data_IF_726333045792
#
_entry.id   IF_726333045792
#
_cell.length_a   1.000
_cell.length_b   1.000
_cell.length_c   1.000
_cell.angle_alpha   90.00
_cell.angle_beta   90.00
_cell.angle_gamma   90.00
#
_symmetry.space_group_name_H-M   'P 1'
#
loop_
_entity.id
_entity.type
_entity.pdbx_description
1 polymer ?
#
# COMPACT_ATOMS: atom_id res chain seq x y z
N UNK A 1 -35.48 -46.14 -1.65
CA UNK A 1 -35.18 -44.93 -3.05
C UNK A 1 -35.14 -44.01 -2.64
N UNK A 2 -34.19 -43.61 -2.37
CA UNK A 2 -32.99 -43.06 -3.58
C UNK A 2 -33.12 -41.40 -3.22
N UNK A 3 -32.69 -40.58 -2.59
CA UNK A 3 -31.36 -39.74 -3.25
C UNK A 3 -31.98 -38.48 -4.49
N UNK A 4 -31.67 -37.22 -3.65
CA UNK A 4 -31.53 -36.52 -4.45
C UNK A 4 -31.01 -35.35 -3.58
N UNK A 5 -29.11 -35.60 -3.97
CA UNK A 5 -28.04 -34.80 -3.31
C UNK A 5 -28.30 -33.77 -4.43
N UNK A 6 -28.67 -32.28 -4.15
CA UNK A 6 -28.33 -31.47 -4.89
C UNK A 6 -27.06 -30.44 -4.41
N UNK A 7 -26.19 -30.83 -5.32
CA UNK A 7 -25.31 -29.97 -5.48
C UNK A 7 -24.87 -28.28 -5.33
N UNK A 8 -24.93 -27.53 -3.99
CA UNK A 8 -24.66 -26.29 -4.43
C UNK A 8 -23.05 -25.79 -5.22
N UNK A 9 -23.28 -25.22 -6.06
CA UNK A 9 -21.88 -24.95 -6.80
C UNK A 9 -21.27 -23.61 -5.98
N UNK A 10 -20.12 -23.68 -5.83
CA UNK A 10 -19.30 -22.67 -5.65
C UNK A 10 -19.87 -21.14 -5.42
N UNK A 11 -19.15 -20.70 -5.24
CA UNK A 11 -19.50 -18.88 -4.81
C UNK A 11 -18.79 -18.40 -5.93
N UNK A 12 -19.64 -17.93 -7.59
CA UNK A 12 -18.76 -17.23 -8.56
C UNK A 12 -17.91 -16.23 -7.84
N UNK A 13 -16.87 -16.20 -7.84
CA UNK A 13 -16.05 -14.72 -8.07
C UNK A 13 -16.10 -14.13 -9.23
N UNK A 14 -16.58 -12.84 -9.04
CA UNK A 14 -17.30 -12.04 -9.97
C UNK A 14 -15.63 -10.83 -10.22
N UNK A 15 -15.13 -11.35 -10.76
CA UNK A 15 -13.88 -10.56 -11.23
C UNK A 15 -14.36 -10.56 -13.04
N UNK A 16 -15.42 -9.64 -13.64
CA UNK A 16 -15.63 -9.56 -14.94
C UNK A 16 -15.31 -8.08 -15.49
N UNK A 17 -14.61 -7.34 -16.21
CA UNK A 17 -14.66 -6.30 -16.75
C UNK A 17 -15.70 -5.32 -16.94
N UNK A 18 -15.87 -4.71 -16.21
CA UNK A 18 -17.00 -3.30 -16.58
C UNK A 18 -16.69 -2.29 -17.55
N UNK A 19 -17.66 -1.62 -18.40
CA UNK A 19 -17.51 -0.67 -19.14
C UNK A 19 -17.82 0.18 -18.08
N UNK A 20 -17.28 1.05 -17.72
CA UNK A 20 -17.78 2.11 -17.01
C UNK A 20 -19.70 2.38 -16.67
N UNK A 21 -19.92 2.22 -17.84
CA UNK A 21 -21.86 2.48 -17.81
C UNK A 21 -22.51 1.50 -17.37
N UNK A 22 -22.09 0.11 -17.08
CA UNK A 22 -22.41 -1.05 -16.09
C UNK A 22 -22.42 -1.39 -14.77
N UNK A 23 -21.42 -0.12 -14.34
CA UNK A 23 -20.85 -0.03 -12.97
C UNK A 23 -22.31 0.39 -12.11
N UNK A 24 -23.38 1.21 -12.80
CA UNK A 24 -24.03 2.18 -12.42
C UNK A 24 -25.46 1.03 -11.77
N UNK A 25 -25.87 -0.04 -12.86
CA UNK A 25 -26.40 -1.30 -12.50
C UNK A 25 -26.31 -2.54 -11.64
N UNK A 26 -24.65 -2.11 -11.38
CA UNK A 26 -24.70 -3.25 -10.09
C UNK A 26 -24.74 -2.26 -8.78
N UNK A 27 -24.51 -1.03 -8.69
CA UNK A 27 -24.67 -0.04 -7.66
C UNK A 27 -25.76 0.59 -7.81
N UNK A 28 -26.92 0.11 -8.46
CA UNK A 28 -28.20 0.86 -8.32
C UNK A 28 -28.92 -0.09 -6.84
N UNK A 29 -29.12 1.72 -5.73
CA UNK A 29 -29.49 0.98 -4.45
C UNK A 29 -30.60 0.38 -4.65
N UNK A 30 -30.39 -0.83 -3.14
CA UNK A 30 -31.72 -1.59 -3.13
C UNK A 30 -32.24 -0.71 -2.73
N UNK A 31 -33.69 -1.44 -2.81
CA UNK A 31 -35.33 -0.58 -2.90
C UNK A 31 -35.17 -0.36 -1.24
N UNK A 32 -35.29 0.98 -0.91
CA UNK A 32 -35.26 1.66 0.49
C UNK A 32 -36.32 0.89 1.68
N UNK A 33 -35.82 -0.22 2.27
CA UNK A 33 -36.76 -0.89 3.09
C UNK A 33 -36.43 0.15 4.67
N UNK A 34 -37.50 0.12 5.37
CA UNK A 34 -37.36 1.12 6.36
C UNK A 34 -36.14 0.77 7.25
N UNK A 35 -35.80 -0.12 7.57
CA UNK A 35 -34.73 -1.00 8.78
C UNK A 35 -33.38 -0.25 8.27
N UNK A 36 -33.35 0.08 7.24
CA UNK A 36 -31.93 0.52 5.90
C UNK A 36 -31.91 2.17 5.86
N UNK A 37 -32.55 2.77 6.53
CA UNK A 37 -32.28 4.48 6.61
C UNK A 37 -30.78 4.81 6.69
N UNK A 38 -30.16 5.30 5.85
CA UNK A 38 -28.76 5.81 6.45
C UNK A 38 -28.88 6.76 7.94
N UNK A 39 -28.43 7.10 8.65
CA UNK A 39 -28.39 8.50 9.32
C UNK A 39 -26.90 9.27 8.68
N UNK A 40 -27.32 10.34 7.78
CA UNK A 40 -26.65 11.22 7.43
C UNK A 40 -26.55 12.54 8.72
N UNK A 41 -25.54 12.28 9.24
CA UNK A 41 -25.14 13.55 10.21
C UNK A 41 -24.70 14.40 9.23
N UNK A 42 -24.28 15.89 9.91
CA UNK A 42 -23.61 17.15 9.15
C UNK A 42 -22.10 16.40 9.93
N UNK A 43 -21.06 16.44 9.08
CA UNK A 43 -20.00 16.31 9.35
C UNK A 43 -19.10 17.07 9.96
N UNK A 44 -20.19 18.73 10.22
CA UNK A 44 -19.38 19.71 10.94
C UNK A 44 -20.47 19.84 12.34
N UNK A 45 -21.20 19.07 12.12
CA UNK A 45 -21.81 19.61 13.72
C UNK A 45 -20.80 19.37 15.10
N UNK A 46 -21.24 20.24 15.88
CA UNK A 46 -20.35 21.46 16.99
C UNK A 46 -19.49 20.25 17.44
N UNK A 47 -20.20 18.78 17.88
CA UNK A 47 -19.78 18.06 18.45
C UNK A 47 -19.00 17.11 18.14
N UNK A 48 -18.50 17.33 16.69
CA UNK A 48 -17.43 16.89 15.94
C UNK A 48 -16.28 18.16 15.62
N UNK A 49 -16.56 19.35 15.64
CA UNK A 49 -16.19 20.26 15.22
C UNK A 49 -15.32 20.51 15.99
N UNK A 50 -15.75 20.32 17.71
CA UNK A 50 -14.84 20.58 19.22
C UNK A 50 -13.31 19.94 19.21
N UNK A 51 -13.68 18.77 18.51
CA UNK A 51 -12.50 17.55 18.83
C UNK A 51 -11.54 18.16 17.29
N UNK A 52 -12.10 18.63 16.42
CA UNK A 52 -11.57 18.51 14.95
C UNK A 52 -10.50 19.38 15.05
N UNK A 53 -9.21 19.93 14.69
CA UNK A 53 -8.30 20.59 14.63
C UNK A 53 -7.64 20.80 12.85
N UNK A 54 -7.32 21.45 12.47
CA UNK A 54 -6.34 21.58 10.91
C UNK A 54 -4.96 21.62 11.33
N UNK A 55 -4.10 20.85 11.37
CA UNK A 55 -2.63 20.98 11.56
C UNK A 55 -2.00 21.21 9.93
N UNK A 56 -1.10 21.93 9.76
CA UNK A 56 0.03 22.22 8.63
C UNK A 56 0.70 20.92 8.77
N UNK A 57 1.12 20.78 7.00
CA UNK A 57 1.94 19.23 6.96
C UNK A 57 3.01 19.32 7.94
N UNK A 58 3.30 17.86 7.68
CA UNK A 58 4.94 17.53 8.74
C UNK A 58 6.05 18.50 8.25
N UNK A 59 6.93 19.75 8.74
CA UNK A 59 8.42 19.44 9.03
C UNK A 59 9.00 18.68 9.32
N UNK A 60 9.24 18.06 7.89
CA UNK A 60 10.56 17.25 8.09
C UNK A 60 11.94 18.08 7.65
N UNK A 61 12.69 18.03 8.81
CA UNK A 61 14.19 19.15 8.61
C UNK A 61 14.70 18.75 7.32
N UNK A 62 15.27 19.10 6.09
CA UNK A 62 15.56 18.50 4.58
C UNK A 62 17.48 18.16 5.13
N UNK A 63 18.07 18.63 6.31
CA UNK A 63 19.24 19.09 6.30
C UNK A 63 19.91 17.41 6.79
N UNK A 64 18.69 16.35 7.02
CA UNK A 64 18.84 15.06 7.11
C UNK A 64 19.00 14.47 6.24
N UNK A 65 18.40 14.86 5.18
CA UNK A 65 17.96 14.19 3.65
C UNK A 65 18.78 14.24 3.18
N UNK A 66 19.50 12.83 2.42
CA UNK A 66 19.20 12.93 0.66
C UNK A 66 20.79 12.89 0.30
N UNK A 67 22.02 12.27 1.66
CA UNK A 67 23.00 11.96 0.77
C UNK A 67 23.00 10.50 -0.23
N UNK A 68 21.98 9.83 -0.09
CA UNK A 68 21.51 9.05 -0.75
C UNK A 68 20.01 8.67 -1.70
N UNK A 69 20.00 8.41 -2.62
CA UNK A 69 18.76 8.76 -3.06
C UNK A 69 18.09 7.41 -4.14
N UNK A 70 17.31 6.74 -4.36
CA UNK A 70 16.97 5.80 -5.43
C UNK A 70 16.24 6.07 -6.55
N UNK A 71 17.06 6.83 -7.40
CA UNK A 71 16.61 7.27 -9.11
C UNK A 71 15.63 5.90 -9.68
N UNK A 72 14.90 6.02 -10.32
CA UNK A 72 13.94 5.58 -11.93
C UNK A 72 15.29 4.01 -12.12
N UNK A 73 14.63 3.29 -12.51
CA UNK A 73 15.27 1.62 -12.38
C UNK A 73 16.27 1.44 -11.43
N UNK A 74 15.80 1.99 -10.43
CA UNK A 74 16.52 1.50 -8.84
C UNK A 74 18.28 1.29 -9.10
N UNK A 75 18.87 3.00 -9.63
CA UNK A 75 20.14 3.05 -9.25
C UNK A 75 20.30 3.73 -8.43
N UNK A 76 20.59 3.55 -7.15
CA UNK A 76 21.22 4.18 -5.41
C UNK A 76 22.52 5.23 -6.42
N UNK A 77 22.11 6.50 -5.82
CA UNK A 77 23.27 7.79 -6.14
C UNK A 77 23.37 8.39 -4.69
N UNK A 78 24.76 8.61 -4.90
CA UNK A 78 25.37 9.37 -3.52
C UNK A 78 25.30 10.92 -3.79
N UNK A 79 24.53 11.65 -3.22
CA UNK A 79 24.71 12.88 -3.63
C UNK A 79 25.63 14.02 -3.08
N UNK A 80 26.54 14.17 -4.69
CA UNK A 80 28.15 14.73 -4.80
C UNK A 80 28.11 16.09 -3.79
N UNK A 81 26.53 17.08 -4.08
CA UNK A 81 26.64 17.96 -3.34
C UNK A 81 26.54 18.37 -1.97
N UNK A 82 26.07 17.43 -1.52
CA UNK A 82 26.11 16.90 0.01
C UNK A 82 27.28 16.77 0.92
N UNK A 83 28.03 15.68 0.02
CA UNK A 83 29.22 15.15 0.27
C UNK A 83 30.60 16.44 0.14
N UNK A 84 30.14 17.70 -0.62
CA UNK A 84 31.22 18.66 -0.53
C UNK A 84 30.89 19.78 0.89
N UNK A 85 29.55 19.53 0.77
CA UNK A 85 29.13 20.60 1.90
C UNK A 85 29.41 19.86 3.24
N UNK A 86 29.57 18.50 3.79
CA UNK A 86 29.99 17.88 4.64
C UNK A 86 31.68 18.26 4.68
N UNK A 87 32.43 18.92 4.00
CA UNK A 87 33.82 18.96 4.17
C UNK A 87 34.61 17.26 4.14
N UNK A 88 33.81 16.33 3.57
CA UNK A 88 34.39 15.14 3.44
C UNK A 88 34.76 15.04 1.97
N UNK A 89 35.86 15.47 2.11
CA UNK A 89 36.42 14.77 0.71
C UNK A 89 36.74 13.77 -0.06
N UNK A 90 36.30 12.46 0.55
CA UNK A 90 36.03 11.28 0.79
C UNK A 90 35.67 10.56 1.65
N UNK A 91 34.33 10.30 0.94
CA UNK A 91 33.31 9.24 1.70
C UNK A 91 33.63 7.68 0.58
N UNK A 92 33.40 6.56 1.78
CA UNK A 92 33.16 5.55 1.34
C UNK A 92 32.16 5.03 1.41
N UNK A 93 31.01 4.61 0.77
CA UNK A 93 29.94 3.80 1.21
C UNK A 93 29.73 3.12 0.57
N UNK A 94 28.77 1.84 1.52
CA UNK A 94 28.64 0.46 0.66
C UNK A 94 26.97 0.51 1.44
N UNK A 95 26.55 -0.54 0.15
CA UNK A 95 25.06 -0.96 0.90
C UNK A 95 24.80 -2.93 1.14
N UNK A 96 23.56 -3.01 1.61
CA UNK A 96 23.70 -4.48 1.85
C UNK A 96 22.05 -4.96 1.45
N UNK A 97 21.71 -5.74 0.39
CA UNK A 97 20.33 -6.39 0.34
C UNK A 97 20.13 -6.45 1.66
N UNK A 98 18.73 -6.27 1.51
CA UNK A 98 17.60 -7.07 3.11
C UNK A 98 17.36 -8.58 2.73
N UNK A 99 17.32 -9.49 3.53
CA UNK A 99 16.60 -10.77 3.00
C UNK A 99 15.51 -11.08 3.89
N UNK A 100 14.19 -11.69 3.84
CA UNK A 100 13.22 -11.84 4.98
C UNK A 100 13.76 -13.46 5.07
N UNK A 101 14.33 -13.44 6.66
CA UNK A 101 14.42 -14.75 7.35
C UNK A 101 13.32 -15.27 8.02
N UNK A 102 12.26 -14.16 8.26
CA UNK A 102 10.82 -14.87 8.35
C UNK A 102 9.88 -13.87 8.44
N UNK A 103 8.48 -13.76 9.04
CA UNK A 103 7.91 -12.60 9.40
C UNK A 103 8.33 -11.20 10.05
N UNK A 104 9.18 -11.56 11.59
CA UNK A 104 9.81 -10.98 12.46
C UNK A 104 11.39 -10.56 12.40
N UNK A 105 11.97 -11.67 11.27
CA UNK A 105 13.62 -11.56 11.12
C UNK A 105 13.88 -10.94 9.56
N UNK A 106 15.17 -10.57 9.57
CA UNK A 106 15.72 -10.03 8.36
C UNK A 106 16.85 -10.21 8.72
N UNK A 107 17.99 -10.36 7.74
CA UNK A 107 18.95 -10.22 7.63
C UNK A 107 19.66 -9.51 6.60
N UNK A 108 21.26 -9.24 6.48
CA UNK A 108 21.91 -8.48 5.74
C UNK A 108 23.04 -9.08 4.32
N UNK A 109 23.24 -8.87 3.70
CA UNK A 109 24.02 -9.54 2.69
C UNK A 109 25.31 -8.91 3.20
N UNK A 110 26.47 -9.75 2.32
CA UNK A 110 27.68 -8.78 2.91
C UNK A 110 27.85 -7.41 1.97
N UNK A 111 28.37 -6.24 2.51
CA UNK A 111 28.55 -5.30 2.12
C UNK A 111 28.96 -5.30 1.09
N UNK A 112 28.60 -4.26 -0.41
CA UNK A 112 29.03 -3.76 -1.74
C UNK A 112 29.37 -2.69 -1.59
N UNK A 113 30.65 -2.40 -2.44
CA UNK A 113 31.08 -1.28 -2.08
C UNK A 113 30.63 -0.60 -3.34
N UNK A 114 30.35 1.21 -3.44
CA UNK A 114 30.06 1.96 -3.98
C UNK A 114 30.49 3.18 -4.18
N UNK A 115 30.76 3.77 -5.00
CA UNK A 115 31.52 5.03 -5.17
C UNK A 115 30.40 6.09 -5.65
N UNK A 116 30.00 6.75 -6.85
CA UNK A 116 28.70 7.87 -6.94
C UNK A 116 27.06 7.23 -7.02
N UNK A 117 27.40 6.30 -8.25
CA UNK A 117 26.28 5.44 -8.09
C UNK A 117 26.32 3.86 -8.52
N UNK A 118 25.21 2.99 -8.30
CA UNK A 118 25.23 1.60 -8.53
C UNK A 118 23.63 0.72 -8.89
N UNK A 119 23.47 0.76 -9.92
CA UNK A 119 22.79 -0.09 -10.51
C UNK A 119 22.11 -1.39 -9.58
N UNK A 120 21.23 -0.99 -8.18
CA UNK A 120 20.63 -2.43 -7.90
C UNK A 120 19.85 -3.43 -8.39
N UNK A 121 20.47 -4.39 -8.57
CA UNK A 121 19.85 -5.57 -9.61
C UNK A 121 19.70 -6.83 -8.43
N UNK A 122 18.56 -6.57 -7.58
CA UNK A 122 18.61 -7.50 -6.14
C UNK A 122 17.33 -8.45 -6.41
N UNK A 123 17.19 -9.26 -5.57
CA UNK A 123 16.05 -10.40 -5.75
C UNK A 123 15.34 -9.47 -4.83
N UNK A 124 15.76 -8.66 -3.70
CA UNK A 124 15.23 -8.61 -2.54
C UNK A 124 14.27 -7.12 -2.68
N UNK A 125 13.72 -6.67 -1.85
CA UNK A 125 13.13 -5.31 -1.82
C UNK A 125 13.37 -4.52 -1.32
N UNK A 126 14.30 -4.23 -0.28
CA UNK A 126 15.43 -3.07 0.11
C UNK A 126 16.94 -3.13 -0.17
N UNK A 127 17.35 -1.90 0.51
CA UNK A 127 19.15 -2.08 0.53
C UNK A 127 18.96 -1.42 2.02
N UNK A 128 19.78 -1.92 2.96
CA UNK A 128 20.65 -0.46 4.22
C UNK A 128 21.96 0.10 3.09
N UNK A 129 22.10 1.02 3.33
CA UNK A 129 23.24 1.92 2.95
C UNK A 129 23.77 2.54 4.13
N UNK A 130 25.31 2.32 4.18
CA UNK A 130 26.09 3.17 5.11
C UNK A 130 27.16 3.76 4.35
N UNK A 131 27.67 4.97 5.30
CA UNK A 131 28.83 5.84 4.37
C UNK A 131 29.45 6.11 5.35
N UNK A 132 30.77 6.24 5.28
CA UNK A 132 31.88 6.31 6.42
C UNK A 132 33.05 7.38 5.47
N UNK A 133 33.42 8.09 7.00
CA UNK A 133 35.05 9.07 6.68
C UNK A 133 35.85 8.24 6.08
N UNK A 134 36.23 8.53 4.70
CA UNK A 134 38.07 7.91 4.41
C UNK A 134 39.02 8.42 5.18
N UNK A 135 40.48 7.37 5.59
CA UNK A 135 41.22 7.95 5.85
C UNK A 135 40.83 8.41 7.58
N UNK A 136 39.94 7.93 8.35
CA UNK A 136 39.79 8.07 9.94
C UNK A 136 40.61 6.87 10.17
N UNK A 137 41.30 7.20 11.44
CA UNK A 137 41.89 6.22 12.39
C UNK A 137 41.14 4.98 12.71
N UNK A 138 39.89 5.04 12.23
CA UNK A 138 38.66 4.23 13.01
C UNK A 138 37.84 4.34 11.93
N UNK A 139 36.89 3.34 11.88
CA UNK A 139 35.58 3.76 10.45
C UNK A 139 34.54 4.12 11.78
N UNK A 140 34.69 5.70 11.16
CA UNK A 140 33.79 6.36 11.64
C UNK A 140 32.19 6.68 10.53
N UNK A 141 31.52 6.34 11.24
CA UNK A 141 29.96 5.91 10.02
C UNK A 141 29.56 7.65 9.89
N UNK A 142 29.20 7.89 8.94
CA UNK A 142 28.32 9.58 8.80
C UNK A 142 26.98 9.32 8.41
N UNK A 143 26.34 8.51 7.98
CA UNK A 143 25.31 7.96 7.38
C UNK A 143 24.74 6.37 7.38
N UNK A 144 23.46 6.64 7.49
CA UNK A 144 22.90 5.45 7.15
C UNK A 144 21.46 6.08 6.77
N UNK A 145 20.90 5.26 5.57
CA UNK A 145 19.91 4.94 5.14
C UNK A 145 19.17 3.38 4.62
N UNK A 146 17.76 3.86 4.84
CA UNK A 146 17.23 2.19 4.12
C UNK A 146 16.25 2.82 3.00
N UNK A 147 16.45 2.41 1.76
CA UNK A 147 15.48 2.24 0.37
C UNK A 147 15.19 1.02 0.15
N UNK A 148 13.91 1.32 -0.06
CA UNK A 148 12.73 0.19 -0.74
C UNK A 148 12.66 0.41 -2.22
N UNK A 149 13.38 -1.00 -2.79
CA UNK A 149 13.86 -0.65 -4.11
C UNK A 149 12.76 -1.50 -4.92
N UNK A 150 12.05 -0.83 -5.66
CA UNK A 150 11.30 -1.52 -6.97
C UNK A 150 12.06 -1.35 -7.98
N UNK A 151 12.34 -3.23 -8.46
CA UNK A 151 12.99 -3.70 -9.78
C UNK A 151 11.97 -4.37 -10.64
N UNK A 152 12.25 -4.66 -11.33
CA UNK A 152 11.63 -6.02 -12.15
C UNK A 152 12.35 -7.50 -11.38
N UNK A 153 11.99 -8.51 -10.65
CA UNK A 153 12.51 -9.33 -10.32
C UNK A 153 12.67 -10.56 -11.55
N UNK A 154 13.70 -10.81 -11.95
CA UNK A 154 13.67 -11.86 -13.15
C UNK A 154 13.07 -13.33 -13.14
N UNK A 155 13.18 -13.72 -12.33
CA UNK A 155 12.34 -15.50 -12.24
C UNK A 155 10.73 -14.97 -11.96
N UNK A 156 10.58 -14.00 -11.07
CA UNK A 156 8.91 -13.53 -10.77
C UNK A 156 8.25 -13.55 -12.15
N UNK A 157 9.09 -12.35 -13.25
CA UNK A 157 8.87 -12.35 -14.32
C UNK A 157 8.83 -13.19 -15.08
N UNK A 158 9.62 -14.28 -15.16
CA UNK A 158 9.59 -15.54 -16.25
C UNK A 158 8.02 -16.42 -15.95
N UNK A 159 8.13 -16.57 -14.33
CA UNK A 159 6.96 -17.34 -13.66
C UNK A 159 5.96 -16.88 -14.31
N UNK A 160 5.30 -15.45 -14.01
CA UNK A 160 4.34 -15.01 -14.55
C UNK A 160 4.19 -14.75 -16.20
N UNK A 161 5.19 -14.58 -16.83
CA UNK A 161 4.93 -14.45 -17.83
C UNK A 161 4.62 -16.17 -18.71
N UNK A 162 4.59 -17.26 -18.16
CA UNK A 162 4.43 -18.52 -18.05
C UNK A 162 2.87 -18.80 -18.08
N UNK A 163 2.50 -18.29 -16.86
CA UNK A 163 1.19 -18.28 -16.14
C UNK A 163 0.41 -17.53 -17.25
N UNK A 164 0.45 -16.25 -17.51
CA UNK A 164 -0.38 -15.43 -18.95
C UNK A 164 0.14 -16.51 -20.20
N UNK A 165 0.96 -16.97 -20.99
CA UNK A 165 0.61 -17.63 -21.71
C UNK A 165 -0.09 -19.14 -21.71
N UNK A 166 0.08 -19.73 -20.95
CA UNK A 166 -0.77 -21.19 -20.32
C UNK A 166 -2.44 -20.50 -20.30
N UNK A 167 -2.64 -19.23 -19.90
CA UNK A 167 -4.12 -18.83 -19.72
C UNK A 167 -4.56 -18.26 -21.11
N UNK A 168 -4.22 -17.76 -22.10
CA UNK A 168 -4.19 -17.69 -23.41
C UNK A 168 -4.56 -18.79 -24.10
N UNK A 169 -3.33 -19.68 -23.97
CA UNK A 169 -3.82 -20.79 -24.68
C UNK A 169 -4.89 -21.81 -24.14
N UNK A 170 -5.51 -21.55 -22.79
CA UNK A 170 -6.71 -22.05 -22.47
C UNK A 170 -7.94 -21.62 -22.99
N UNK A 171 -7.92 -20.03 -22.90
CA UNK A 171 -8.47 -19.05 -23.68
C UNK A 171 -8.91 -19.24 -25.17
N UNK A 172 -7.77 -19.61 -25.75
CA UNK A 172 -8.09 -19.90 -27.54
C UNK A 172 -8.89 -21.43 -27.53
N UNK A 173 -8.53 -22.03 -26.39
CA UNK A 173 -9.02 -23.40 -26.76
C UNK A 173 -11.02 -23.66 -26.67
N UNK A 174 -11.47 -22.62 -25.94
CA UNK A 174 -12.79 -22.43 -25.44
C UNK A 174 -13.40 -20.77 -25.94
N UNK A 175 -12.69 -20.66 -27.08
CA UNK A 175 -13.83 -18.83 -27.82
C UNK A 175 -13.37 -19.54 -29.26
N UNK A 176 -14.14 -20.26 -29.84
CA UNK A 176 -14.64 -20.14 -31.25
C UNK A 176 -15.80 -19.06 -30.96
N UNK A 177 -15.22 -17.85 -31.80
CA UNK A 177 -16.38 -16.73 -32.44
C UNK A 177 -16.67 -15.72 -31.47
N UNK A 178 -15.59 -14.62 -31.92
CA UNK A 178 -15.87 -13.09 -31.69
C UNK A 178 -14.97 -12.46 -33.08
N UNK A 179 -15.72 -12.48 -33.95
CA UNK A 179 -15.13 -11.45 -35.13
C UNK A 179 -15.53 -10.27 -34.74
N UNK A 180 -14.25 -9.41 -34.63
CA UNK A 180 -13.80 -7.91 -34.11
C UNK A 180 -12.33 -7.69 -34.06
N UNK A 181 -11.80 -7.30 -35.21
CA UNK A 181 -10.01 -7.58 -35.02
C UNK A 181 -9.03 -6.59 -34.37
N UNK A 182 -9.61 -7.25 -33.13
CA UNK A 182 -8.16 -6.86 -31.70
C UNK A 182 -8.76 -7.79 -30.53
N UNK A 183 -8.30 -8.87 -30.59
CA UNK A 183 -8.14 -9.53 -29.38
C UNK A 183 -7.04 -8.87 -28.35
N UNK A 184 -6.93 -8.08 -27.52
CA UNK A 184 -6.39 -7.48 -26.82
C UNK A 184 -7.17 -8.36 -25.51
N UNK A 185 -6.51 -9.00 -24.52
CA UNK A 185 -7.19 -9.44 -23.03
C UNK A 185 -6.90 -8.19 -22.64
N UNK A 186 -7.95 -7.19 -22.15
CA UNK A 186 -7.52 -6.19 -21.46
C UNK A 186 -7.86 -6.36 -20.29
N UNK A 187 -6.44 -6.86 -19.39
CA UNK A 187 -6.09 -7.15 -18.16
C UNK A 187 -6.37 -5.27 -17.81
N UNK A 188 -7.30 -5.16 -16.84
CA UNK A 188 -7.08 -4.36 -15.94
C UNK A 188 -6.01 -4.22 -14.45
N UNK A 189 -5.32 -3.24 -14.36
CA UNK A 189 -4.66 -3.26 -12.90
C UNK A 189 -5.53 -2.66 -11.89
N UNK A 190 -4.86 -3.07 -10.44
CA UNK A 190 -5.93 -2.84 -9.59
C UNK A 190 -4.68 -1.95 -8.26
N UNK A 191 -5.03 -0.86 -7.70
CA UNK A 191 -4.56 -0.15 -7.19
C UNK A 191 -6.02 -0.21 -5.30
N UNK A 192 -5.42 -0.55 -5.07
CA UNK A 192 -5.66 -0.08 -3.59
C UNK A 192 -4.97 0.08 -2.24
N UNK A 193 -5.28 1.83 -2.23
CA UNK A 193 -5.04 2.77 -1.02
C UNK A 193 -6.07 2.52 -0.30
N UNK A 194 -5.21 2.42 0.88
CA UNK A 194 -5.78 2.39 2.20
C UNK A 194 -5.25 3.24 3.24
N UNK A 195 -6.48 4.27 4.31
CA UNK A 195 -6.19 4.92 5.00
C UNK A 195 -6.76 4.55 6.50
N UNK A 196 -5.68 4.25 7.45
CA UNK A 196 -6.59 3.88 8.74
C UNK A 196 -7.39 4.75 9.47
N UNK A 197 -8.11 4.52 9.92
CA UNK A 197 -8.96 5.49 11.26
C UNK A 197 -9.80 6.51 10.56
N UNK A 198 -10.24 6.87 9.50
CA UNK A 198 -10.71 7.62 8.49
C UNK A 198 -12.10 7.39 8.38
N UNK A 199 -12.84 8.12 9.31
CA UNK A 199 -13.92 7.95 8.81
C UNK A 199 -14.44 8.63 7.98
N UNK A 200 -15.61 8.89 7.11
CA UNK A 200 -15.97 9.32 6.05
C UNK A 200 -16.06 10.53 5.92
N UNK A 201 -16.85 11.64 7.07
CA UNK A 201 -16.89 12.34 7.70
C UNK A 201 -15.61 12.92 8.01
N UNK A 202 -14.88 12.17 8.61
CA UNK A 202 -13.46 12.58 8.88
C UNK A 202 -13.06 13.22 7.80
N UNK A 203 -12.74 12.13 7.08
CA UNK A 203 -12.27 12.64 5.72
C UNK A 203 -12.73 14.25 4.85
N UNK A 204 -14.23 14.02 4.94
CA UNK A 204 -14.74 16.02 4.77
C UNK A 204 -14.19 16.82 5.37
N UNK A 205 -13.56 16.49 6.63
CA UNK A 205 -13.02 17.84 7.62
C UNK A 205 -11.85 17.95 7.56
N UNK A 206 -10.78 16.54 7.64
CA UNK A 206 -9.32 16.83 8.07
C UNK A 206 -8.95 16.41 5.95
N UNK A 207 -9.47 15.97 4.99
CA UNK A 207 -8.92 15.65 3.92
C UNK A 207 -9.37 16.16 2.67
N UNK A 208 -9.27 17.50 2.69
CA UNK A 208 -10.85 18.04 1.82
C UNK A 208 -10.01 18.30 0.10
N UNK A 209 -8.58 18.46 0.46
CA UNK A 209 -8.17 18.71 -1.26
C UNK A 209 -7.73 17.02 -2.33
N UNK A 210 -7.96 15.98 -1.14
CA UNK A 210 -7.92 14.61 -1.51
C UNK A 210 -9.20 14.39 -2.00
N UNK A 211 -10.12 14.47 -1.08
CA UNK A 211 -11.50 14.29 -1.64
C UNK A 211 -11.82 15.18 -2.42
N UNK A 212 -12.07 16.56 -2.89
CA UNK A 212 -12.30 16.83 -3.67
C UNK A 212 -11.25 16.68 -5.16
N UNK A 213 -10.13 16.47 -5.00
CA UNK A 213 -9.51 15.95 -5.85
C UNK A 213 -10.26 14.49 -6.55
N UNK A 214 -10.53 13.58 -6.09
CA UNK A 214 -11.25 12.23 -6.40
C UNK A 214 -12.09 12.99 -7.11
N UNK A 215 -13.35 13.21 -6.75
CA UNK A 215 -14.63 13.90 -7.09
C UNK A 215 -14.65 14.36 -8.35
N UNK A 216 -13.75 15.79 -7.94
CA UNK A 216 -14.07 16.24 -9.09
C UNK A 216 -12.48 16.11 -10.36
N UNK A 217 -11.53 15.50 -10.11
CA UNK A 217 -10.66 15.09 -11.14
C UNK A 217 -10.40 13.89 -11.56
N UNK A 218 -10.59 12.82 -10.61
CA UNK A 218 -11.12 11.46 -11.32
C UNK A 218 -12.65 11.15 -11.70
N UNK A 219 -13.42 11.81 -10.89
CA UNK A 219 -15.10 11.44 -11.64
C UNK A 219 -14.95 10.23 -10.13
N UNK A 220 -14.51 9.90 -9.44
CA UNK A 220 -14.60 8.88 -8.53
C UNK A 220 -16.01 8.83 -7.77
N UNK A 221 -16.44 7.70 -7.56
CA UNK A 221 -18.11 7.10 -6.99
C UNK A 221 -17.40 7.19 -5.61
N UNK A 222 -18.30 8.11 -4.79
CA UNK A 222 -18.45 8.44 -3.27
C UNK A 222 -19.35 7.05 -2.83
N UNK A 223 -18.70 5.74 -2.11
CA UNK A 223 -19.89 5.08 -1.53
C UNK A 223 -20.27 5.25 -0.12
N UNK A 224 -21.05 6.67 -0.28
CA UNK A 224 -21.87 6.97 0.79
C UNK A 224 -22.44 5.53 1.96
N UNK A 225 -22.81 4.84 1.33
CA UNK A 225 -23.21 3.29 2.70
C UNK A 225 -22.45 2.44 2.91
N UNK A 226 -21.05 2.42 2.34
CA UNK A 226 -19.69 1.75 2.28
C UNK A 226 -19.47 1.82 4.11
N UNK A 227 -19.64 0.57 4.67
CA UNK A 227 -19.68 0.72 6.50
C UNK A 227 -18.75 -0.46 6.95
N UNK A 228 -17.91 -0.30 7.77
CA UNK A 228 -17.26 -1.10 8.76
C UNK A 228 -18.32 -2.51 8.96
N UNK A 229 -17.87 -3.70 9.00
CA UNK A 229 -18.10 -5.04 9.92
C UNK A 229 -17.40 -5.34 11.07
N UNK A 230 -16.47 -4.64 11.33
CA UNK A 230 -16.11 -4.78 12.52
C UNK A 230 -15.14 -3.76 13.57
N UNK A 231 -15.02 -3.97 15.01
CA UNK A 231 -14.09 -2.70 15.75
C UNK A 231 -12.76 -2.51 14.93
N UNK A 232 -12.07 -2.99 14.59
CA UNK A 232 -10.90 -2.72 14.21
C UNK A 232 -10.44 -3.32 12.89
N UNK A 233 -9.13 -2.58 12.32
CA UNK A 233 -8.46 -2.89 10.90
C UNK A 233 -8.86 -4.30 10.62
N UNK A 234 -8.38 -5.59 11.37
CA UNK A 234 -8.35 -7.07 11.24
C UNK A 234 -9.73 -7.23 10.48
N UNK A 235 -10.28 -7.45 11.22
CA UNK A 235 -11.96 -7.90 11.18
C UNK A 235 -12.43 -7.05 9.93
N UNK A 236 -12.17 -5.96 9.32
CA UNK A 236 -12.63 -5.50 8.43
C UNK A 236 -11.96 -5.58 7.54
N UNK A 237 -10.90 -5.26 6.91
CA UNK A 237 -9.53 -6.01 5.85
C UNK A 237 -9.84 -7.41 5.67
N UNK A 238 -9.93 -8.44 6.50
CA UNK A 238 -9.68 -9.76 6.44
C UNK A 238 -11.27 -10.19 4.85
N UNK A 239 -12.53 -9.71 5.34
CA UNK A 239 -13.38 -10.35 4.40
C UNK A 239 -12.85 -8.85 3.23
N UNK A 240 -12.30 -8.06 3.15
CA UNK A 240 -12.37 -7.25 1.93
C UNK A 240 -11.14 -8.03 0.93
N UNK A 241 -10.30 -8.45 1.85
CA UNK A 241 -9.03 -9.75 0.97
C UNK A 241 -9.57 -10.71 0.84
N UNK A 242 -10.55 -11.37 1.12
CA UNK A 242 -10.85 -13.08 1.24
C UNK A 242 -12.35 -13.53 1.16
N UNK A 243 -12.95 -12.18 0.91
CA UNK A 243 -14.36 -12.62 0.84
C UNK A 243 -14.87 -13.41 2.04
N UNK A 244 -14.18 -13.86 3.54
CA UNK A 244 -14.37 -14.39 4.38
C UNK A 244 -14.04 -12.90 5.94
N UNK A 245 -15.16 -13.42 6.56
CA UNK A 245 -15.01 -13.30 8.11
C UNK A 245 -13.75 -13.57 9.10
N UNK A 246 -13.49 -13.16 9.71
CA UNK A 246 -12.29 -13.87 10.66
C UNK A 246 -12.88 -15.24 11.31
N UNK A 247 -12.23 -16.24 11.84
CA UNK A 247 -12.38 -17.10 12.74
C UNK A 247 -12.62 -16.73 13.79
N UNK A 248 -13.08 -16.93 14.65
CA UNK A 248 -13.83 -16.46 16.01
C UNK A 248 -12.17 -17.11 17.21
N UNK A 249 -11.70 -18.49 16.83
CA UNK A 249 -11.12 -18.73 17.89
C UNK A 249 -9.58 -19.39 17.26
N UNK A 250 -8.60 -18.62 16.28
CA UNK A 250 -7.34 -19.62 15.93
C UNK A 250 -6.39 -19.17 16.90
N UNK A 251 -5.77 -18.07 17.82
CA UNK A 251 -4.83 -18.15 18.43
C UNK A 251 -4.01 -17.22 17.84
N UNK A 252 -2.94 -16.87 18.29
CA UNK A 252 -1.78 -16.19 17.90
C UNK A 252 -1.78 -17.33 16.44
N UNK A 253 -2.17 -17.56 14.89
CA UNK A 253 -1.79 -18.06 14.09
C UNK A 253 -0.67 -17.41 13.13
N UNK A 254 -0.49 -18.06 11.78
CA UNK A 254 0.02 -17.39 10.95
C UNK A 254 -0.88 -17.39 9.75
N UNK A 255 -1.59 -16.13 9.18
CA UNK A 255 -3.09 -16.47 8.64
C UNK A 255 -2.87 -16.80 6.96
N UNK A 256 -1.37 -17.07 6.64
CA UNK A 256 -1.48 -17.78 5.71
C UNK A 256 -1.65 -19.45 5.65
N UNK A 257 -1.77 -19.65 7.11
CA UNK A 257 -1.97 -20.90 7.48
C UNK A 257 -3.28 -21.59 7.86
N UNK A 258 -4.26 -20.48 7.73
CA UNK A 258 -5.90 -20.47 8.31
C UNK A 258 -6.83 -20.96 7.34
N UNK A 259 -6.38 -21.47 6.15
CA UNK A 259 -7.30 -21.24 5.08
C UNK A 259 -7.78 -20.30 4.28
N UNK A 260 -7.38 -18.97 4.35
CA UNK A 260 -8.06 -17.94 3.71
C UNK A 260 -6.85 -18.02 2.54
N UNK A 261 -7.36 -17.49 1.15
CA UNK A 261 -7.64 -17.55 0.32
C UNK A 261 -7.17 -15.99 0.06
N UNK A 262 -6.72 -15.44 -0.49
CA UNK A 262 -6.25 -13.75 -0.24
C UNK A 262 -6.34 -12.87 -1.96
N UNK A 263 -6.91 -12.11 -2.04
CA UNK A 263 -7.27 -11.91 -3.22
C UNK A 263 -6.23 -11.53 -4.44
N UNK A 264 -4.84 -11.24 -3.67
CA UNK A 264 -3.72 -10.95 -4.75
C UNK A 264 -3.05 -12.17 -4.87
N UNK A 265 -3.54 -13.55 -4.68
CA UNK A 265 -3.19 -14.79 -4.65
C UNK A 265 -3.92 -15.45 -6.41
N UNK A 266 -4.96 -14.76 -6.50
CA UNK A 266 -6.05 -14.88 -7.42
C UNK A 266 -5.41 -14.12 -8.82
N UNK A 267 -5.57 -12.53 -8.29
CA UNK A 267 -4.15 -11.97 -9.01
C UNK A 267 -3.06 -12.71 -9.60
N UNK A 268 -2.23 -13.09 -8.65
CA UNK A 268 -1.08 -14.07 -9.27
C UNK A 268 -0.98 -14.93 -10.07
N UNK A 269 -2.23 -16.17 -9.78
CA UNK A 269 -2.49 -16.81 -10.64
C UNK A 269 -2.72 -16.04 -11.98
N UNK A 270 -3.31 -15.68 -12.50
CA UNK A 270 -3.54 -14.72 -13.75
C UNK A 270 -2.59 -13.72 -14.22
N UNK A 271 -1.15 -14.21 -13.41
CA UNK A 271 -0.12 -13.42 -14.31
C UNK A 271 0.43 -11.82 -13.48
N UNK A 272 -0.38 -11.51 -13.02
CA UNK A 272 -0.52 -10.27 -12.23
C UNK A 272 1.03 -10.42 -11.17
N UNK A 273 1.32 -9.08 -10.97
CA UNK A 273 2.61 -8.53 -10.29
C UNK A 273 1.69 -8.15 -9.25
N UNK A 274 1.99 -8.57 -7.71
CA UNK A 274 1.78 -8.39 -6.36
C UNK A 274 2.62 -7.64 -5.83
N UNK A 275 1.78 -6.36 -5.29
CA UNK A 275 2.36 -6.06 -3.91
C UNK A 275 1.89 -5.67 -2.81
N UNK A 276 2.17 -5.82 -1.60
CA UNK A 276 1.72 -5.81 -0.30
C UNK A 276 2.21 -4.69 0.71
N UNK A 277 1.96 -3.15 0.94
CA UNK A 277 2.57 -2.70 1.81
C UNK A 277 1.95 -2.18 2.48
N UNK A 278 2.78 -2.16 3.91
CA UNK A 278 2.40 -1.09 5.08
C UNK A 278 3.65 0.17 5.88
N UNK A 279 3.03 0.62 6.31
CA UNK A 279 4.03 1.75 6.55
C UNK A 279 4.19 1.70 8.33
N UNK A 280 3.80 0.92 9.29
CA UNK A 280 4.31 0.64 10.57
C UNK A 280 4.68 -0.79 10.62
N UNK A 281 5.45 -1.08 11.81
CA UNK A 281 5.50 -2.82 11.94
C UNK A 281 5.14 -3.45 12.90
N UNK A 282 4.49 -2.74 14.19
CA UNK A 282 3.60 -2.68 15.29
C UNK A 282 2.54 -2.82 15.08
N UNK A 283 1.16 -2.00 14.33
CA UNK A 283 0.30 -1.79 14.42
C UNK A 283 -0.41 -2.74 12.81
N UNK A 284 0.49 -3.48 12.32
CA UNK A 284 0.04 -4.38 11.15
C UNK A 284 -1.32 -5.32 11.11
N UNK A 285 -1.75 -5.14 10.06
CA UNK A 285 -3.62 -5.49 10.05
C UNK A 285 -3.32 -7.09 10.16
N UNK A 286 -2.41 -7.87 9.61
CA UNK A 286 -2.40 -9.31 9.97
C UNK A 286 -1.11 -9.78 10.88
N UNK A 287 -0.81 -8.80 11.53
CA UNK A 287 0.55 -9.40 12.46
C UNK A 287 -0.06 -8.43 13.74
N UNK A 288 -0.81 -7.53 13.96
CA UNK A 288 -1.48 -7.20 15.49
C UNK A 288 -1.56 -7.97 16.56
N UNK A 289 -2.96 -8.78 15.78
CA UNK A 289 -3.89 -9.84 16.29
C UNK A 289 -3.54 -11.42 15.91
N UNK A 290 -2.51 -11.16 14.82
CA UNK A 290 -2.18 -12.40 14.56
C UNK A 290 -0.61 -13.10 14.43
N UNK A 291 0.10 -14.16 13.46
CA UNK A 291 1.37 -14.06 13.68
C UNK A 291 2.26 -13.22 11.94
N UNK A 292 1.49 -12.71 11.27
CA UNK A 292 1.64 -12.40 10.14
C UNK A 292 1.63 -13.49 9.23
N UNK A 293 2.49 -13.68 8.38
CA UNK A 293 2.51 -14.36 7.08
C UNK A 293 3.66 -15.03 7.72
N UNK A 294 3.36 -16.66 7.15
CA UNK A 294 4.76 -17.62 6.89
C UNK A 294 6.02 -17.20 5.98
N UNK A 295 5.03 -17.40 4.99
CA UNK A 295 5.49 -17.16 3.86
C UNK A 295 5.56 -15.82 3.13
N UNK A 296 6.36 -15.25 2.03
CA UNK A 296 6.27 -13.77 1.82
C UNK A 296 4.80 -13.76 0.74
N UNK A 297 3.62 -13.17 0.90
CA UNK A 297 2.41 -12.80 0.86
C UNK A 297 2.65 -12.56 -0.67
N UNK A 298 3.41 -11.39 -0.89
CA UNK A 298 3.41 -10.89 -2.76
C UNK A 298 4.60 -11.03 -3.20
N UNK A 299 4.77 -10.54 -4.13
CA UNK A 299 5.93 -10.31 -4.90
C UNK A 299 7.04 -9.11 -4.95
N UNK A 300 6.39 -7.79 -4.33
CA UNK A 300 6.89 -6.95 -3.60
C UNK A 300 6.26 -7.03 -2.03
N UNK A 301 6.96 -7.01 -0.78
CA UNK A 301 6.66 -6.86 0.19
C UNK A 301 7.48 -5.89 1.47
N UNK A 302 6.90 -4.74 1.79
CA UNK A 302 7.35 -3.43 2.43
C UNK A 302 7.95 -4.02 3.92
N UNK A 303 7.52 -5.41 4.22
CA UNK A 303 7.51 -5.43 6.24
C UNK A 303 8.95 -5.62 6.25
N UNK A 304 10.26 -6.14 5.63
CA UNK A 304 11.18 -6.52 6.36
C UNK A 304 11.94 -4.88 5.88
N UNK A 305 11.36 -4.24 4.91
CA UNK A 305 12.42 -2.90 5.15
C UNK A 305 11.35 -1.79 5.95
N UNK A 306 10.56 -1.70 6.05
CA UNK A 306 10.08 -1.08 7.47
C UNK A 306 10.79 -1.51 8.75
N UNK A 307 10.51 -2.78 8.87
CA UNK A 307 11.17 -3.61 9.81
C UNK A 307 12.76 -2.78 10.11
N UNK A 308 13.44 -3.19 9.20
CA UNK A 308 15.11 -2.30 8.90
C UNK A 308 14.85 -0.59 9.36
N UNK A 309 13.71 -0.06 9.01
CA UNK A 309 13.64 1.21 9.24
C UNK A 309 13.54 1.88 10.28
N UNK A 310 12.23 0.91 10.77
CA UNK A 310 11.96 1.32 12.43
C UNK A 310 13.01 0.66 13.57
N UNK A 311 13.91 -0.07 13.06
CA UNK A 311 15.11 -0.55 13.86
C UNK A 311 15.96 0.46 14.18
N UNK A 312 16.37 0.98 13.24
CA UNK A 312 17.35 2.21 13.72
C UNK A 312 16.41 3.16 14.01
N UNK A 313 17.21 3.52 15.46
CA UNK A 313 17.17 4.81 15.86
C UNK A 313 17.40 6.42 15.07
N UNK A 314 18.05 6.48 14.08
CA UNK A 314 18.55 7.28 13.54
C UNK A 314 17.77 7.51 12.23
N UNK A 315 16.89 6.95 11.78
CA UNK A 315 16.06 7.07 10.97
C UNK A 315 14.92 7.61 10.67
N UNK A 316 14.30 7.81 11.98
CA UNK A 316 12.65 8.71 12.13
C UNK A 316 12.83 9.80 13.47
N UNK A 317 12.48 10.69 12.82
CA UNK A 317 12.32 11.51 13.46
C UNK A 317 10.71 12.16 13.54
N UNK A 318 10.29 13.03 14.27
CA UNK A 318 8.51 13.65 14.81
C UNK A 318 7.89 12.10 15.38
N UNK A 319 8.34 11.91 16.10
CA UNK A 319 7.40 10.51 16.88
C UNK A 319 7.02 9.23 15.41
N UNK A 320 8.75 9.45 14.30
CA UNK A 320 8.24 8.43 13.21
C UNK A 320 7.86 8.80 12.16
N UNK A 321 7.05 10.07 12.62
CA UNK A 321 6.32 10.64 10.87
C UNK A 321 7.02 10.98 9.82
N UNK A 322 8.44 11.54 10.17
CA UNK A 322 9.49 11.37 9.50
C UNK A 322 10.86 10.87 8.86
N UNK A 323 10.88 9.92 7.81
CA UNK A 323 12.06 9.14 7.78
C UNK A 323 12.79 10.03 6.54
N UNK A 324 14.33 10.28 7.36
CA UNK A 324 15.18 10.93 6.70
C UNK A 324 15.22 12.34 6.27
N UNK A 325 14.26 13.15 6.55
CA UNK A 325 13.78 14.65 6.38
C UNK A 325 12.73 14.39 5.39
N UNK A 326 11.82 13.18 4.67
CA UNK A 326 10.76 13.10 3.81
C UNK A 326 9.51 12.45 5.13
N UNK A 327 8.43 13.31 4.79
CA UNK A 327 7.08 12.56 5.63
C UNK A 327 6.95 10.53 4.89
N UNK A 328 6.88 9.97 6.23
CA UNK A 328 6.74 8.66 5.71
C UNK A 328 5.14 8.18 5.05
N UNK A 329 4.37 9.11 5.14
CA UNK A 329 3.28 9.02 4.31
C UNK A 329 3.25 8.95 2.75
N UNK A 330 4.08 10.27 2.17
CA UNK A 330 4.90 10.44 0.95
C UNK A 330 5.90 9.20 0.10
N UNK A 331 6.53 8.94 1.79
CA UNK A 331 7.71 8.17 0.86
C UNK A 331 6.79 6.38 0.44
N UNK A 332 5.48 6.29 1.30
CA UNK A 332 5.10 5.01 1.31
C UNK A 332 4.28 5.04 -0.24
N UNK A 333 3.56 6.21 -0.33
CA UNK A 333 2.78 6.90 -1.64
C UNK A 333 3.63 6.87 -3.03
N UNK A 334 4.56 7.30 -2.92
CA UNK A 334 6.02 7.65 -4.04
C UNK A 334 6.11 6.23 -4.26
N UNK A 335 6.39 4.84 -3.65
CA UNK A 335 6.77 3.68 -3.55
C UNK A 335 5.50 2.96 -4.35
N UNK A 336 4.43 3.51 -4.06
CA UNK A 336 3.27 2.72 -4.78
C UNK A 336 3.41 3.11 -6.08
N UNK A 337 3.07 4.26 -6.37
CA UNK A 337 3.77 5.17 -7.70
C UNK A 337 4.50 4.50 -8.42
N UNK A 338 5.97 4.28 -8.35
CA UNK A 338 6.38 3.72 -9.01
C UNK A 338 6.52 2.41 -8.94
N UNK A 339 5.57 1.72 -7.92
CA UNK A 339 5.32 -0.26 -8.58
C UNK A 339 3.86 0.20 -9.61
N UNK A 340 3.47 1.20 -9.90
CA UNK A 340 2.28 1.04 -10.49
C UNK A 340 3.17 2.08 -12.23
N UNK A 341 4.02 2.50 -12.03
CA UNK A 341 5.21 3.09 -13.64
C UNK A 341 6.15 1.49 -14.05
N UNK A 342 6.11 0.73 -12.98
CA UNK A 342 7.13 0.01 -13.49
C UNK A 342 6.35 -1.01 -13.56
N UNK A 343 5.31 -1.02 -13.64
CA UNK A 343 4.34 -2.37 -14.45
C UNK A 343 3.18 -1.39 -15.42
N UNK A 344 3.24 -0.01 -15.85
CA UNK A 344 2.00 0.37 -16.43
C UNK A 344 1.67 -0.04 -17.94
N UNK A 345 3.00 -1.79 -18.07
CA UNK A 345 2.58 -2.23 -19.33
C UNK A 345 2.55 -3.53 -19.34
N UNK A 346 2.24 -4.16 -18.13
CA UNK A 346 1.99 -5.55 -17.52
C UNK A 346 1.00 -5.27 -16.27
N UNK A 347 -0.01 -6.35 -16.10
CA UNK A 347 -0.68 -6.54 -15.29
C UNK A 347 -0.35 -7.12 -13.49
N UNK A 348 -0.82 -5.91 -12.77
CA UNK A 348 -0.48 -5.54 -11.54
C UNK A 348 -1.32 -5.53 -10.34
N UNK A 349 -1.24 -5.71 -9.40
CA UNK A 349 -2.22 -5.69 -8.10
C UNK A 349 -1.61 -5.15 -7.04
N UNK A 350 -1.73 -3.79 -6.55
CA UNK A 350 -1.12 -3.10 -5.51
C UNK A 350 -2.23 -2.76 -4.15
N UNK A 351 -1.70 -3.20 -2.98
CA UNK A 351 -2.78 -3.12 -1.67
C UNK A 351 -1.70 -2.43 -1.08
N UNK A 352 -2.05 -0.94 -0.48
CA UNK A 352 -1.23 -0.22 0.10
C UNK A 352 -2.26 -0.01 1.78
N UNK A 353 -1.30 0.15 2.53
CA UNK A 353 -1.94 0.27 4.02
C UNK A 353 -1.01 1.27 4.53
N UNK A 354 -1.96 3.07 4.75
CA UNK A 354 -0.87 3.75 5.91
C UNK A 354 -1.46 3.85 6.83
N UNK A 355 -0.91 3.92 8.01
CA UNK A 355 -1.70 3.54 9.47
C UNK A 355 -1.16 4.71 10.37
N UNK A 356 0.31 5.12 9.83
CA UNK A 356 0.85 5.55 11.52
C UNK A 356 0.35 6.85 11.48
N UNK A 357 -0.16 7.76 10.68
CA UNK A 357 -0.44 9.28 10.88
C UNK A 357 -1.59 9.16 11.42
N UNK A 358 -2.78 8.48 10.95
CA UNK A 358 -4.40 8.71 11.79
C UNK A 358 -4.89 7.32 12.69
N UNK A 359 -4.26 6.62 12.68
CA UNK A 359 -4.69 5.74 13.39
C UNK A 359 -4.92 6.24 15.16
N UNK A 360 -3.82 7.00 15.57
CA UNK A 360 -4.44 7.42 17.05
C UNK A 360 -4.47 9.03 16.99
N UNK A 361 -4.77 9.83 15.81
CA UNK A 361 -5.09 11.25 15.66
C UNK A 361 -6.02 11.61 14.47
N UNK A 362 -7.23 11.96 15.58
CA UNK A 362 -8.32 12.52 14.31
C UNK A 362 -8.22 13.44 13.53
N UNK A 363 -7.25 14.35 13.63
CA UNK A 363 -6.79 15.70 12.96
C UNK A 363 -5.42 14.89 12.18
N UNK A 364 -5.19 14.08 11.98
CA UNK A 364 -3.54 13.14 11.14
C UNK A 364 -3.89 13.78 10.27
N UNK A 365 -5.06 12.91 9.37
CA UNK A 365 -5.75 13.59 7.95
C UNK A 365 -4.82 15.03 7.57
N UNK A 366 -4.81 16.10 8.02
CA UNK A 366 -4.96 17.44 7.64
C UNK A 366 -3.51 17.40 7.19
N UNK A 367 -2.70 16.79 8.42
CA UNK A 367 -1.10 17.20 8.31
C UNK A 367 -1.01 16.40 6.82
N UNK A 368 -1.34 15.46 5.98
CA UNK A 368 -1.30 14.50 5.33
C UNK A 368 -2.01 14.61 3.95
N UNK A 369 -3.06 15.65 3.75
CA UNK A 369 -4.18 15.90 3.09
C UNK A 369 -3.38 15.73 1.48
N UNK A 370 -2.45 16.78 1.28
CA UNK A 370 -1.42 17.40 0.28
C UNK A 370 -0.83 16.42 0.07
N UNK A 371 -0.22 14.88 0.56
CA UNK A 371 0.83 14.15 -0.20
C UNK A 371 0.00 13.18 -0.52
N UNK A 372 -1.51 12.78 -0.16
CA UNK A 372 -2.23 12.18 -0.77
C UNK A 372 -2.89 12.83 -2.38
N UNK A 373 -3.36 13.80 -2.10
CA UNK A 373 -3.65 14.97 -3.31
C UNK A 373 -2.31 15.21 -4.38
N UNK A 374 -1.29 14.92 -4.14
CA UNK A 374 0.22 14.94 -4.53
C UNK A 374 -0.04 13.38 -5.37
N UNK A 375 -0.27 12.70 -4.93
CA UNK A 375 0.31 11.28 -5.17
C UNK A 375 -1.06 11.10 -6.57
N UNK A 376 -1.77 11.33 -6.37
CA UNK A 376 -3.20 11.11 -7.29
C UNK A 376 -2.79 11.86 -8.27
N UNK A 377 -2.46 12.95 -8.19
CA UNK A 377 -2.56 14.11 -9.42
C UNK A 377 -1.27 13.49 -10.28
N UNK A 378 0.11 12.86 -9.62
CA UNK A 378 1.05 12.09 -10.37
C UNK A 378 0.53 11.19 -11.10
N UNK A 379 -0.57 9.98 -10.18
CA UNK A 379 -1.12 9.22 -10.86
C UNK A 379 -1.77 9.50 -12.16
N UNK A 380 -2.36 10.60 -12.75
CA UNK A 380 -3.46 11.09 -13.22
C UNK A 380 -2.30 11.67 -14.51
N UNK A 381 -1.40 12.42 -14.26
CA UNK A 381 -0.92 13.03 -14.84
C UNK A 381 0.21 12.66 -16.10
N UNK A 382 0.90 10.99 -14.96
CA UNK A 382 1.72 10.48 -15.18
C UNK A 382 0.85 8.89 -16.58
N UNK A 383 -0.51 9.51 -16.60
CA UNK A 383 -1.17 8.11 -17.31
C UNK A 383 -1.01 6.93 -16.81
N UNK A 384 -1.53 6.93 -15.13
CA UNK A 384 -1.16 5.27 -14.63
C UNK A 384 -2.16 5.05 -14.36
N UNK A 385 -3.76 5.67 -14.50
CA UNK A 385 -4.58 5.48 -14.27
C UNK A 385 -5.70 5.01 -15.16
N UNK A 386 -5.11 5.25 -16.61
CA UNK A 386 -6.00 4.78 -18.00
C UNK A 386 -6.70 3.35 -18.19
N UNK A 387 -5.96 2.38 -17.49
CA UNK A 387 -6.17 1.00 -17.33
C UNK A 387 -6.11 0.11 -15.90
N UNK A 388 -6.52 1.30 -14.64
CA UNK A 388 -6.01 0.62 -13.09
C UNK A 388 -8.04 1.07 -12.41
N UNK A 389 -7.70 -0.08 -12.09
CA UNK A 389 -9.15 0.30 -11.10
C UNK A 389 -8.72 0.59 -10.07
N UNK A 390 -8.87 2.13 -9.44
CA UNK A 390 -8.34 2.56 -7.94
C UNK A 390 -9.17 2.49 -6.82
N UNK A 391 -8.97 1.87 -5.96
CA UNK A 391 -10.01 2.04 -4.65
C UNK A 391 -9.32 2.55 -3.27
N UNK A 392 -9.90 3.83 -3.01
CA UNK A 392 -9.38 4.70 -1.53
C UNK A 392 -10.23 4.60 -0.82
N UNK A 393 -9.85 4.12 0.06
CA UNK A 393 -10.64 3.03 1.28
C UNK A 393 -10.00 3.57 2.62
N UNK A 394 -11.19 2.84 3.77
CA UNK A 394 -10.77 3.13 5.02
C UNK A 394 -11.60 1.87 5.63
N UNK A 395 -10.99 1.38 6.63
CA UNK A 395 -11.07 0.49 7.61
C UNK A 395 -12.21 0.65 8.59
N UNK A 396 -12.12 1.74 9.10
CA UNK A 396 -12.90 2.02 10.22
C UNK A 396 -12.83 4.04 10.73
N UNK A 397 -13.38 4.47 11.64
CA UNK A 397 -13.20 5.70 12.02
C UNK A 397 -12.41 5.95 13.36
N UNK A 398 -12.19 7.02 13.77
CA UNK A 398 -11.50 6.87 14.70
C UNK A 398 -11.76 6.41 15.93
N UNK A 399 -11.00 5.49 16.88
CA UNK A 399 -11.37 5.49 17.85
C UNK A 399 -11.35 6.06 19.27
N UNK A 400 -11.08 7.41 19.75
CA UNK A 400 -10.57 8.17 20.83
C UNK A 400 -11.99 8.24 21.52
N UNK A 401 -11.67 8.13 22.90
CA UNK A 401 -12.75 8.08 23.40
C UNK A 401 -13.90 9.00 24.05
N UNK A 402 -13.23 10.22 23.99
CA UNK A 402 -14.29 11.64 23.97
C UNK A 402 -15.15 11.26 22.70
N UNK A 403 -14.15 11.86 21.58
CA UNK A 403 -14.97 11.70 20.55
C UNK A 403 -16.57 10.68 19.96
N UNK A 404 -16.08 9.24 20.06
CA UNK A 404 -16.79 8.29 20.14
C UNK A 404 -18.41 8.11 21.32
N UNK A 405 -17.89 9.48 22.19
CA UNK A 405 -19.36 9.47 22.88
C UNK A 405 -20.35 10.46 22.39
N UNK A 406 -19.76 10.94 20.96
CA UNK A 406 -20.78 12.06 20.86
C UNK A 406 -21.76 10.98 19.13
N UNK A 407 -22.63 12.18 19.29
CA UNK A 407 -23.76 11.27 18.14
C UNK A 407 -22.97 11.41 16.97
N UNK A 408 -21.52 12.11 16.35
CA UNK A 408 -21.05 11.79 14.78
C UNK A 408 -20.20 10.62 15.45
N UNK A 409 -19.45 10.68 16.34
CA UNK A 409 -18.50 9.85 16.06
C UNK A 409 -18.65 8.30 17.36
N UNK A 410 -20.08 7.72 17.22
CA UNK A 410 -20.73 6.49 17.18
C UNK A 410 -20.30 5.19 16.45
#
# INVERSE_FOLDING_TARGET
MSQVLDVIPSPLYLVGLFKIQDLNRLFAAPPETEECKPHFHDPFHESAMEYTRIHPPFSCHHNESGLTRVERGATLIVNSTLVTSLKATLINCSYQAIYRLSENSYDFSAPQVFEDEVKIRLVTDGVRVRCYLKNATSQIQLYENVHYIMTEKPEIEKKLQQRMLRRQQRSTSDTEKYRTGKAIPSYMNVLIVGIDSVSRFNMIRTMNRTRRFLLTRLHAVDFAHYNKIGLNTFPNLLPVMTGKKPHVDTGKQYIDKQGFRFLWQDFEDEGYRTMFAEDTTFMNIFRFAQRGFAGQPTHYYSRIVEMAKERSSQLFTNKEACFKGTPSDELMLDNMAEFARLYRHKPYFGFQWLTRTTHDDMNGGSRVDGYYEKFLSQLLEENLLNNTLLAFVSDHGIRCAGYRSTPIGR
#
